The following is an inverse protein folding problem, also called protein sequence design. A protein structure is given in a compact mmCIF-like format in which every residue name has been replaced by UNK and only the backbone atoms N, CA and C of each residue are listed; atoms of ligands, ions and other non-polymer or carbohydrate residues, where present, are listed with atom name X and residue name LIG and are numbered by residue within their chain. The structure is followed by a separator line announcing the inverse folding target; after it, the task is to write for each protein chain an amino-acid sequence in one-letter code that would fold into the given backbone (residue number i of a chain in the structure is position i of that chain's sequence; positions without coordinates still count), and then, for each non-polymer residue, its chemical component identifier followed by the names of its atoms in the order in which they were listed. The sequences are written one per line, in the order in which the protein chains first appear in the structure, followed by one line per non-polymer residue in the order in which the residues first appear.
data_IF_694998794019
#
_entry.id   IF_694998794019
#
_cell.length_a   1.000
_cell.length_b   1.000
_cell.length_c   1.000
_cell.angle_alpha   90.00
_cell.angle_beta   90.00
_cell.angle_gamma   90.00
#
_symmetry.space_group_name_H-M   'P 1'
#
loop_
_entity.id
_entity.type
_entity.pdbx_description
1 polymer ?
#
# COMPACT_ATOMS: atom_id res chain seq x y z
N UNK A 1 17.08 -1.21 3.99
CA UNK A 1 17.05 -1.10 5.66
C UNK A 1 16.79 -2.05 6.52
N UNK A 2 16.73 -2.54 7.70
CA UNK A 2 16.94 -3.18 8.56
C UNK A 2 15.97 -3.17 9.78
N UNK A 3 15.87 -4.47 10.13
CA UNK A 3 14.65 -4.00 11.37
C UNK A 3 14.89 -5.01 12.50
N UNK A 4 14.58 -4.22 13.96
CA UNK A 4 15.17 -5.28 14.99
C UNK A 4 14.18 -4.52 16.19
N UNK A 5 14.32 -5.68 17.09
CA UNK A 5 13.07 -5.63 18.08
C UNK A 5 13.82 -6.19 19.39
N UNK A 6 13.99 -5.08 20.67
CA UNK A 6 14.86 -5.65 21.74
C UNK A 6 12.80 -5.95 22.37
N UNK A 7 13.64 -7.63 22.88
CA UNK A 7 12.97 -8.51 23.02
C UNK A 7 13.37 -8.71 24.55
N UNK A 8 12.55 -9.27 25.58
CA UNK A 8 13.89 -10.08 27.09
C UNK A 8 14.12 -10.71 27.01
N UNK A 9 14.88 -11.32 25.89
CA UNK A 9 15.79 -12.27 25.78
C UNK A 9 16.96 -12.20 24.89
N UNK A 10 16.64 -10.67 24.19
CA UNK A 10 17.63 -9.82 23.68
C UNK A 10 17.29 -9.26 22.52
N UNK A 11 18.42 -8.44 21.86
CA UNK A 11 18.40 -8.10 20.34
C UNK A 11 18.07 -9.62 19.28
N UNK A 12 16.53 -8.93 18.65
CA UNK A 12 16.21 -10.06 17.77
C UNK A 12 16.41 -9.44 16.24
N UNK A 13 16.55 -9.85 14.94
CA UNK A 13 16.73 -9.37 13.52
C UNK A 13 15.08 -9.85 13.36
N UNK A 14 14.67 -8.49 12.81
CA UNK A 14 13.17 -9.02 11.56
C UNK A 14 13.28 -8.90 10.23
N UNK A 15 13.46 -10.25 9.97
CA UNK A 15 13.02 -10.43 8.58
C UNK A 15 12.35 -9.31 7.58
N UNK A 16 12.61 -8.36 6.17
CA UNK A 16 12.22 -7.64 5.84
C UNK A 16 10.66 -8.13 5.26
N UNK A 17 10.53 -9.59 4.81
CA UNK A 17 9.33 -10.41 4.94
C UNK A 17 8.51 -10.26 6.05
N UNK A 18 8.68 -10.71 7.53
CA UNK A 18 8.03 -10.32 8.46
C UNK A 18 7.86 -9.43 8.51
N UNK A 19 8.62 -8.08 8.55
CA UNK A 19 8.28 -6.60 9.09
C UNK A 19 7.08 -6.38 7.72
N UNK A 20 7.17 -6.55 6.60
CA UNK A 20 6.08 -6.29 5.60
C UNK A 20 4.59 -7.12 5.45
N UNK A 21 4.77 -7.78 6.01
CA UNK A 21 3.66 -8.71 6.05
C UNK A 21 3.04 -8.28 7.65
N UNK A 22 3.55 -7.87 8.95
CA UNK A 22 3.11 -7.27 10.15
C UNK A 22 2.38 -5.90 9.46
N UNK A 23 2.79 -4.88 8.64
CA UNK A 23 2.36 -3.96 8.18
C UNK A 23 1.43 -4.40 7.28
N UNK A 24 1.18 -4.95 6.31
CA UNK A 24 -0.13 -5.26 5.81
C UNK A 24 -0.86 -6.13 6.54
N UNK A 25 -0.44 -6.70 7.86
CA UNK A 25 -1.75 -7.84 8.26
C UNK A 25 -1.77 -8.81 7.83
N UNK A 26 -0.50 -9.30 7.08
CA UNK A 26 -0.78 -11.06 6.55
C UNK A 26 -0.10 -11.49 7.54
N UNK A 27 0.47 -11.00 8.48
CA UNK A 27 1.57 -12.47 9.16
C UNK A 27 1.53 -11.70 10.63
N UNK A 28 1.90 -12.47 11.71
CA UNK A 28 1.86 -12.40 12.82
C UNK A 28 3.09 -13.10 13.69
N UNK A 29 3.24 -12.66 15.01
CA UNK A 29 4.37 -13.02 15.65
C UNK A 29 3.87 -13.02 17.21
N UNK A 30 3.22 -14.27 17.51
CA UNK A 30 2.26 -14.87 18.65
C UNK A 30 3.79 -14.62 19.94
N UNK A 31 4.82 -15.01 19.59
CA UNK A 31 5.85 -14.70 20.75
C UNK A 31 5.38 -13.47 21.37
N UNK A 32 5.19 -12.36 20.92
CA UNK A 32 4.94 -11.07 21.37
C UNK A 32 3.61 -10.63 21.38
N UNK A 33 2.55 -11.56 21.56
CA UNK A 33 0.98 -11.16 21.41
C UNK A 33 0.68 -10.89 22.88
N UNK A 34 0.31 -9.57 23.15
CA UNK A 34 -0.47 -8.74 23.90
C UNK A 34 0.64 -7.57 24.46
N UNK A 35 1.28 -7.50 24.04
CA UNK A 35 3.19 -6.69 24.09
C UNK A 35 2.97 -5.75 23.88
N UNK A 36 4.01 -4.37 24.19
CA UNK A 36 4.31 -3.66 23.09
C UNK A 36 5.93 -3.78 23.31
N UNK A 37 6.25 -4.10 22.08
CA UNK A 37 8.06 -3.94 22.14
C UNK A 37 8.92 -3.04 21.63
N UNK A 38 10.02 -2.50 21.83
CA UNK A 38 10.71 -1.46 21.23
C UNK A 38 11.32 -2.24 20.20
N UNK A 39 11.43 -1.59 18.80
CA UNK A 39 11.68 -1.93 17.60
C UNK A 39 12.72 -0.81 16.68
N UNK A 40 13.56 -1.14 16.53
CA UNK A 40 14.30 0.07 15.86
C UNK A 40 14.31 -0.44 14.08
N UNK A 41 14.09 0.61 13.24
CA UNK A 41 14.43 0.77 11.85
C UNK A 41 15.87 1.32 11.27
N UNK A 42 16.66 0.40 10.57
CA UNK A 42 17.86 1.32 10.32
C UNK A 42 17.60 1.02 8.99
N UNK A 43 18.19 2.88 8.29
CA UNK A 43 18.78 2.55 7.03
C UNK A 43 20.31 2.84 7.04
N UNK A 44 20.56 1.87 6.39
CA UNK A 44 22.22 1.38 5.70
C UNK A 44 22.44 1.57 4.48
N UNK A 45 23.47 2.21 4.08
CA UNK A 45 24.08 2.62 2.76
C UNK A 45 25.33 1.42 2.16
N UNK A 46 24.77 0.63 1.08
CA UNK A 46 25.73 -0.53 0.77
C UNK A 46 26.21 -0.14 -0.39
N UNK A 47 27.90 -0.46 0.20
CA UNK A 47 29.15 -0.32 -1.13
C UNK A 47 29.69 -1.58 -1.67
N UNK A 48 29.01 -1.87 -2.57
CA UNK A 48 29.25 -3.46 -3.42
C UNK A 48 28.50 -4.70 -2.27
N UNK A 49 27.58 -4.41 -2.10
CA UNK A 49 26.68 -5.42 -1.39
C UNK A 49 26.85 -5.62 0.14
N UNK A 50 28.08 -4.50 0.80
CA UNK A 50 28.12 -4.75 2.36
C UNK A 50 27.93 -3.46 3.17
N UNK A 51 27.78 -3.74 4.22
CA UNK A 51 27.14 -2.19 5.19
C UNK A 51 28.33 -1.52 5.07
N UNK A 52 28.25 -0.21 4.02
CA UNK A 52 29.12 0.60 4.23
C UNK A 52 28.99 2.16 5.74
N UNK A 53 28.15 2.52 6.13
CA UNK A 53 27.34 3.33 7.29
C UNK A 53 25.76 3.00 7.34
N UNK A 54 25.63 3.18 8.89
CA UNK A 54 24.30 3.84 9.00
C UNK A 54 24.05 5.27 8.68
N UNK A 55 22.92 5.04 7.87
CA UNK A 55 22.53 6.52 7.82
C UNK A 55 21.67 7.44 8.76
N UNK A 56 20.93 6.65 8.84
CA UNK A 56 19.54 6.93 10.06
C UNK A 56 19.44 5.50 10.85
N UNK A 57 18.64 5.82 11.98
CA UNK A 57 18.41 5.17 13.03
C UNK A 57 17.10 5.43 13.70
N UNK A 58 15.59 5.11 13.49
CA UNK A 58 14.53 5.45 14.21
C UNK A 58 14.14 4.26 15.58
N UNK A 59 14.10 4.97 16.82
CA UNK A 59 12.90 4.08 17.32
C UNK A 59 11.81 3.72 17.60
N UNK A 60 11.20 3.13 16.95
CA UNK A 60 9.44 2.89 17.55
C UNK A 60 8.98 1.73 18.23
N UNK A 61 8.01 2.30 18.50
CA UNK A 61 7.11 0.62 19.56
C UNK A 61 6.28 0.04 18.34
N UNK A 62 6.51 -1.38 18.65
CA UNK A 62 4.95 -2.32 17.76
C UNK A 62 4.05 -2.46 19.35
N UNK A 63 2.58 -2.39 19.03
CA UNK A 63 1.81 -3.03 20.10
C UNK A 63 1.18 -4.34 19.48
N UNK A 64 1.61 -5.50 19.96
CA UNK A 64 1.02 -6.50 19.42
C UNK A 64 -0.45 -6.79 20.06
N UNK A 65 -1.78 -7.10 19.02
CA UNK A 65 -2.79 -7.70 19.82
C UNK A 65 -2.48 -9.22 20.21
N UNK A 66 -3.52 -9.75 20.90
CA UNK A 66 -3.74 -10.87 21.50
C UNK A 66 -3.13 -12.19 20.44
N UNK A 67 -3.68 -11.43 19.00
CA UNK A 67 -2.65 -12.56 18.40
C UNK A 67 -1.35 -12.63 17.97
N UNK A 68 -0.72 -11.30 18.22
CA UNK A 68 0.50 -11.18 17.72
C UNK A 68 0.58 -10.61 16.56
N UNK A 69 -0.74 -9.54 16.17
CA UNK A 69 -0.48 -8.82 14.88
C UNK A 69 -0.49 -7.28 15.02
N UNK A 70 -0.15 -6.53 14.03
CA UNK A 70 0.08 -4.96 14.71
C UNK A 70 -0.47 -4.14 13.78
N UNK A 71 -1.13 -4.67 12.74
CA UNK A 71 -1.61 -3.55 11.74
C UNK A 71 -2.37 -2.83 11.73
N UNK A 72 -3.90 -3.01 12.97
CA UNK A 72 -4.38 -2.08 13.16
C UNK A 72 -4.03 -0.81 13.60
N UNK A 73 -3.02 -1.42 15.18
CA UNK A 73 -2.54 -0.49 15.48
C UNK A 73 -1.51 0.66 14.97
N UNK A 74 -0.81 0.18 14.28
CA UNK A 74 0.13 1.11 12.79
C UNK A 74 -1.13 1.60 12.63
N UNK A 75 -1.55 1.32 11.43
CA UNK A 75 -2.86 2.37 10.42
C UNK A 75 -3.34 3.52 11.63
N UNK A 76 -4.10 2.86 12.72
CA UNK A 76 -3.91 4.15 13.49
C UNK A 76 -2.80 4.93 14.15
N UNK A 77 -1.88 4.59 14.40
CA UNK A 77 -0.43 5.09 15.07
C UNK A 77 -0.36 6.40 13.81
N UNK A 78 -0.56 5.83 12.66
CA UNK A 78 0.18 6.48 10.75
C UNK A 78 -0.98 7.45 11.06
N UNK A 79 -2.22 7.15 11.15
CA UNK A 79 -3.16 8.24 11.03
C UNK A 79 -3.31 9.31 11.90
N UNK A 80 -3.15 8.91 13.09
CA UNK A 80 -2.58 10.20 14.30
C UNK A 80 -1.42 10.91 14.04
N UNK A 81 -0.15 10.50 13.50
CA UNK A 81 1.09 10.94 13.25
C UNK A 81 0.49 12.01 11.67
N UNK A 82 -0.18 11.33 10.91
CA UNK A 82 -0.68 12.58 9.93
C UNK A 82 -1.08 13.85 10.43
N UNK A 83 -2.69 13.38 11.10
CA UNK A 83 -3.09 14.32 12.09
C UNK A 83 -2.68 15.54 12.53
N UNK A 84 -1.73 15.00 13.51
CA UNK A 84 -1.10 15.41 14.67
C UNK A 84 -0.27 16.55 13.84
N UNK A 85 0.43 16.04 12.47
CA UNK A 85 2.17 16.78 11.67
C UNK A 85 0.63 17.97 10.97
N UNK A 86 0.12 17.29 10.55
CA UNK A 86 -0.93 18.65 9.40
C UNK A 86 -1.52 19.91 10.52
N UNK A 87 -1.91 19.28 11.41
CA UNK A 87 -2.76 19.95 12.80
C UNK A 87 -1.28 21.39 12.96
N UNK A 88 -0.07 20.38 13.21
CA UNK A 88 1.36 21.54 13.29
C UNK A 88 1.41 22.34 12.57
N UNK A 89 1.47 21.84 11.40
CA UNK A 89 1.77 22.73 9.97
C UNK A 89 1.12 23.57 9.63
N UNK A 90 -0.43 23.51 10.18
CA UNK A 90 -1.31 24.23 9.88
C UNK A 90 -1.19 25.71 11.02
N UNK A 91 -1.05 25.02 12.42
CA UNK A 91 -1.06 26.47 13.03
C UNK A 91 0.29 27.37 13.08
N UNK A 92 1.36 26.64 12.29
CA UNK A 92 2.83 27.86 11.77
C UNK A 92 2.07 28.41 10.74
N UNK A 93 1.61 28.18 9.94
CA UNK A 93 0.78 29.21 9.03
C UNK A 93 -0.05 30.55 9.45
N UNK A 94 -0.73 30.17 10.43
CA UNK A 94 -1.55 31.07 11.41
C UNK A 94 -0.71 32.52 11.65
N UNK A 95 -0.45 33.37 11.37
CA UNK A 95 0.07 34.47 12.09
C UNK A 95 -1.02 35.31 13.05
N UNK A 96 -0.87 34.68 14.19
CA UNK A 96 -1.98 35.35 15.11
C UNK A 96 -1.00 36.27 16.56
N UNK A 97 -1.51 36.80 16.88
CA UNK A 97 -1.18 37.24 18.71
C UNK A 97 -1.01 36.35 19.79
N UNK A 98 -1.80 35.19 19.75
CA UNK A 98 -1.98 34.16 20.73
C UNK A 98 -2.21 33.19 20.11
N UNK A 99 -0.93 32.47 20.26
CA UNK A 99 -0.10 31.07 19.50
C UNK A 99 -0.73 29.61 20.14
N UNK A 100 -1.62 29.06 19.66
CA UNK A 100 -1.92 27.91 20.07
C UNK A 100 -1.51 26.72 20.16
N UNK A 101 -0.81 26.56 21.22
CA UNK A 101 0.10 24.87 21.53
C UNK A 101 -0.45 24.01 21.61
N UNK A 102 -1.39 23.61 20.93
CA UNK A 102 -2.64 22.29 21.26
C UNK A 102 -1.93 21.32 20.33
N UNK A 103 -1.51 22.04 19.30
CA UNK A 103 -0.79 20.88 17.65
C UNK A 103 0.35 20.67 17.86
N UNK A 104 1.37 21.59 18.33
CA UNK A 104 2.51 21.09 19.35
C UNK A 104 2.44 19.82 20.64
N UNK A 105 1.24 20.17 21.76
CA UNK A 105 1.34 19.23 22.65
C UNK A 105 0.79 17.86 22.04
N UNK A 106 0.15 17.83 21.42
CA UNK A 106 -0.63 16.67 21.00
C UNK A 106 0.55 15.82 20.14
N UNK A 107 1.55 16.88 19.10
CA UNK A 107 2.79 16.14 18.85
C UNK A 107 3.73 15.56 19.31
N UNK A 108 3.99 16.29 20.51
CA UNK A 108 4.77 15.85 21.42
C UNK A 108 4.77 14.73 22.24
N UNK A 109 3.30 14.35 22.59
CA UNK A 109 2.40 13.45 22.67
C UNK A 109 2.70 12.44 22.47
N UNK A 110 2.21 12.43 20.99
CA UNK A 110 2.20 11.08 19.85
C UNK A 110 3.68 10.94 20.06
N UNK A 111 4.79 11.05 19.90
CA UNK A 111 6.23 11.25 19.36
C UNK A 111 6.32 10.19 20.76
N UNK A 112 6.14 10.74 22.17
CA UNK A 112 6.62 10.24 23.52
C UNK A 112 5.68 8.36 23.39
N UNK A 113 4.46 8.41 22.73
CA UNK A 113 3.98 7.24 23.16
C UNK A 113 4.30 6.43 22.09
N UNK A 114 4.47 6.61 21.07
CA UNK A 114 5.39 5.91 19.49
C UNK A 114 6.80 5.85 19.23
N UNK A 115 7.57 6.77 20.01
CA UNK A 115 8.80 6.90 19.47
C UNK A 115 9.46 6.87 20.78
N UNK A 116 10.95 6.21 21.07
CA UNK A 116 12.03 6.21 21.85
C UNK A 116 13.19 6.26 20.99
N UNK A 117 14.33 6.98 22.13
CA UNK A 117 15.74 7.23 21.56
C UNK A 117 16.55 5.88 21.95
N UNK A 118 17.50 5.10 21.06
CA UNK A 118 18.22 4.62 20.97
C UNK A 118 19.43 4.77 21.71
N UNK A 119 19.81 3.83 23.15
CA UNK A 119 21.13 4.36 24.12
C UNK A 119 21.83 3.95 23.03
N UNK A 120 23.82 4.42 23.41
CA UNK A 120 24.47 3.92 23.06
C UNK A 120 25.29 2.66 22.59
N UNK A 121 24.93 1.81 23.84
CA UNK A 121 24.81 0.33 23.62
C UNK A 121 24.13 -0.36 23.25
N UNK A 122 22.88 0.04 22.39
CA UNK A 122 21.86 -0.59 21.92
C UNK A 122 22.27 -0.23 19.96
N UNK A 123 22.66 0.58 19.95
CA UNK A 123 23.71 0.89 18.76
C UNK A 123 25.09 0.40 18.20
N UNK A 124 25.83 0.31 19.53
CA UNK A 124 26.93 -0.57 19.44
C UNK A 124 26.74 -2.76 19.23
N UNK A 125 25.29 -2.68 19.57
CA UNK A 125 24.49 -4.01 19.46
C UNK A 125 24.23 -3.94 18.30
N UNK A 126 23.37 -3.25 17.66
CA UNK A 126 23.01 -3.46 15.99
C UNK A 126 24.16 -3.09 15.21
N UNK A 127 25.44 -2.60 15.72
CA UNK A 127 26.68 -2.30 14.76
C UNK A 127 27.54 -3.62 15.09
N UNK A 128 27.44 -3.84 15.81
CA UNK A 128 27.91 -5.68 15.63
C UNK A 128 27.49 -6.75 14.89
N UNK A 129 26.23 -6.96 15.17
CA UNK A 129 25.47 -7.58 14.05
C UNK A 129 25.42 -6.94 12.35
N UNK A 130 24.71 -5.89 11.96
CA UNK A 130 25.70 -5.41 10.98
C UNK A 130 26.49 -5.46 10.06
N UNK A 131 27.74 -5.44 10.94
CA UNK A 131 29.55 -5.68 10.56
C UNK A 131 29.76 -7.11 10.87
N UNK A 132 28.96 -7.92 11.56
CA UNK A 132 29.28 -9.67 11.78
C UNK A 132 30.29 -9.05 12.79
N UNK A 133 30.79 -8.29 13.66
CA UNK A 133 31.79 -7.90 14.43
C UNK A 133 31.50 -9.35 15.18
N UNK A 134 32.86 -9.90 15.35
CA UNK A 134 32.64 -10.84 16.66
C UNK A 134 33.05 -10.35 18.08
N UNK A 135 32.25 -9.83 18.57
CA UNK A 135 33.03 -8.83 20.03
C UNK A 135 32.04 -10.64 21.51
N UNK A 136 33.35 -10.46 21.89
CA UNK A 136 33.49 -12.21 22.90
C UNK A 136 31.88 -11.74 24.06
N UNK A 137 31.45 -10.39 23.81
CA UNK A 137 30.43 -10.03 24.73
C UNK A 137 28.72 -9.91 24.42
N UNK A 138 29.04 -9.80 23.13
CA UNK A 138 27.90 -9.29 22.54
C UNK A 138 26.47 -10.83 22.11
N UNK A 139 25.42 -11.02 23.05
CA UNK A 139 24.65 -12.04 22.53
C UNK A 139 24.37 -12.38 20.80
N UNK A 140 24.53 -13.26 20.51
CA UNK A 140 24.02 -13.81 19.12
C UNK A 140 22.88 -12.98 18.60
N UNK A 141 22.95 -12.44 18.26
CA UNK A 141 21.22 -11.64 17.25
C UNK A 141 20.73 -12.99 16.56
N UNK A 142 19.24 -13.42 17.20
CA UNK A 142 18.65 -14.36 16.88
C UNK A 142 17.64 -13.50 16.00
N UNK A 143 16.69 -14.58 14.55
CA UNK A 143 15.92 -14.13 13.83
C UNK A 143 14.90 -13.98 14.71
N UNK A 144 13.44 -12.74 14.83
CA UNK A 144 12.48 -13.03 15.00
C UNK A 144 11.72 -13.61 14.02
N UNK A 145 10.62 -14.39 14.74
CA UNK A 145 9.93 -15.61 13.71
C UNK A 145 8.79 -14.97 13.45
N UNK A 146 8.22 -14.51 12.29
CA UNK A 146 6.28 -14.53 12.13
C UNK A 146 5.57 -15.97 11.24
N UNK A 147 4.17 -16.42 11.63
CA UNK A 147 3.53 -17.45 11.52
C UNK A 147 3.34 -17.38 9.85
N UNK A 148 3.68 -16.70 8.61
CA UNK A 148 3.66 -16.58 7.67
C UNK A 148 4.66 -17.59 7.39
N UNK A 149 4.76 -18.39 6.13
CA UNK A 149 5.04 -19.09 5.48
C UNK A 149 6.46 -18.48 4.28
N UNK A 150 7.73 -18.58 4.25
CA UNK A 150 8.17 -17.85 3.12
C UNK A 150 7.92 -18.35 1.96
N UNK A 151 7.60 -17.59 1.15
CA UNK A 151 7.55 -18.08 -0.28
C UNK A 151 7.95 -19.04 -0.60
N UNK A 152 8.04 -19.53 -2.20
CA UNK A 152 8.78 -20.45 -2.85
C UNK A 152 9.91 -19.74 -3.28
N UNK A 153 10.72 -19.81 -3.40
CA UNK A 153 11.76 -18.73 -4.41
C UNK A 153 11.81 -18.45 -5.80
N UNK A 154 11.64 -17.40 -5.79
CA UNK A 154 11.46 -17.02 -7.47
C UNK A 154 12.32 -17.45 -8.35
N UNK A 155 12.59 -18.61 -8.79
CA UNK A 155 13.71 -19.06 -9.35
C UNK A 155 13.91 -18.23 -11.06
N UNK A 156 15.50 -18.00 -11.41
CA UNK A 156 15.41 -17.28 -12.73
C UNK A 156 14.72 -17.53 -13.73
N UNK A 157 14.67 -19.08 -13.74
CA UNK A 157 13.75 -19.59 -14.83
C UNK A 157 11.73 -19.09 -14.90
N UNK A 158 11.22 -19.30 -13.18
CA UNK A 158 9.78 -18.99 -13.36
C UNK A 158 9.55 -17.43 -12.93
N UNK A 159 11.02 -16.31 -12.80
CA UNK A 159 10.83 -14.77 -13.55
C UNK A 159 11.03 -14.89 -14.72
N UNK A 160 11.87 -15.21 -15.26
CA UNK A 160 11.63 -15.08 -17.21
C UNK A 160 10.25 -15.46 -16.96
N UNK A 161 9.78 -17.03 -17.22
CA UNK A 161 8.04 -17.09 -17.85
C UNK A 161 7.14 -16.06 -16.89
N UNK A 162 7.31 -15.47 -15.85
CA UNK A 162 6.31 -14.51 -15.73
C UNK A 162 6.49 -13.56 -16.19
N UNK A 163 7.69 -13.10 -16.74
CA UNK A 163 7.77 -11.89 -17.35
C UNK A 163 7.28 -11.49 -18.52
N UNK A 164 7.28 -12.85 -19.28
CA UNK A 164 6.98 -13.08 -20.62
C UNK A 164 5.51 -13.24 -20.77
N UNK A 165 5.12 -14.10 -19.54
CA UNK A 165 3.69 -14.05 -19.59
C UNK A 165 2.74 -12.46 -19.57
N UNK A 166 3.35 -12.17 -18.83
CA UNK A 166 3.07 -10.73 -18.58
C UNK A 166 2.85 -9.89 -19.69
N UNK A 167 3.91 -9.84 -20.53
CA UNK A 167 4.18 -9.11 -21.97
C UNK A 167 3.36 -9.55 -22.86
N UNK A 168 2.41 -10.90 -22.70
CA UNK A 168 1.08 -11.36 -23.64
C UNK A 168 0.59 -10.93 -23.21
N UNK A 169 -0.17 -10.85 -21.66
CA UNK A 169 -0.99 -10.70 -21.32
C UNK A 169 -1.54 -9.37 -21.31
N UNK A 170 -0.81 -8.34 -21.19
CA UNK A 170 -0.53 -6.73 -21.79
C UNK A 170 -1.11 -6.81 -23.55
N UNK A 171 -0.50 -6.89 -24.01
CA UNK A 171 -1.10 -7.74 -25.59
C UNK A 171 -2.57 -7.96 -25.72
N UNK A 172 -2.47 -8.90 -24.88
CA UNK A 172 -4.03 -9.56 -25.38
C UNK A 172 -4.90 -8.36 -25.00
N UNK A 173 -5.24 -7.58 -23.31
CA UNK A 173 -5.69 -6.56 -22.98
C UNK A 173 -5.64 -5.40 -24.45
N UNK A 174 -4.75 -4.73 -24.47
CA UNK A 174 -4.76 -4.03 -25.47
C UNK A 174 -5.59 -4.33 -26.75
N UNK A 175 -5.32 -4.98 -27.25
CA UNK A 175 -5.79 -5.73 -28.35
C UNK A 175 -7.39 -6.02 -27.84
N UNK A 176 -8.57 -6.09 -26.89
CA UNK A 176 -9.57 -6.13 -26.53
C UNK A 176 -10.06 -4.92 -26.37
N UNK A 177 -9.12 -3.92 -26.00
CA UNK A 177 -9.87 -2.66 -25.70
C UNK A 177 -10.06 -1.95 -26.82
N UNK A 178 -9.58 -2.00 -28.15
CA UNK A 178 -9.82 -1.84 -29.43
C UNK A 178 -11.12 -2.43 -30.23
N UNK A 179 -11.86 -3.45 -29.65
CA UNK A 179 -13.06 -4.27 -29.78
C UNK A 179 -14.20 -3.53 -29.60
N UNK A 180 -14.68 -3.03 -31.00
CA UNK A 180 -16.31 -2.89 -30.30
C UNK A 180 -17.35 -4.36 -29.92
N UNK A 181 -18.54 -3.70 -29.17
CA UNK A 181 -19.48 -4.90 -28.59
C UNK A 181 -19.76 -6.07 -29.43
N UNK A 182 -20.07 -6.31 -30.76
CA UNK A 182 -20.02 -6.99 -31.93
C UNK A 182 -18.89 -7.69 -31.89
N UNK A 183 -17.57 -7.24 -31.98
CA UNK A 183 -16.62 -7.82 -32.27
C UNK A 183 -16.35 -8.96 -31.11
N UNK A 184 -15.96 -8.13 -29.84
CA UNK A 184 -16.14 -8.82 -27.89
C UNK A 184 -17.25 -10.34 -28.44
N UNK A 185 -18.28 -9.81 -28.56
CA UNK A 185 -19.29 -11.15 -28.82
C UNK A 185 -18.94 -12.08 -29.60
N UNK A 186 -18.24 -12.07 -30.67
CA UNK A 186 -18.07 -13.08 -31.79
C UNK A 186 -16.32 -13.69 -31.41
N UNK A 187 -15.64 -13.10 -30.40
CA UNK A 187 -14.29 -13.60 -30.07
C UNK A 187 -14.59 -13.96 -28.96
N UNK A 188 -15.86 -13.64 -27.75
CA UNK A 188 -15.70 -14.66 -26.73
C UNK A 188 -16.62 -16.02 -26.48
N UNK A 189 -17.06 -15.62 -28.08
CA UNK A 189 -17.52 -17.06 -28.72
C UNK A 189 -16.66 -18.07 -29.61
N UNK A 190 -15.90 -17.40 -30.16
CA UNK A 190 -14.43 -18.42 -30.90
C UNK A 190 -13.70 -18.88 -29.68
N UNK A 191 -13.08 -18.28 -28.66
CA UNK A 191 -12.80 -18.11 -27.65
C UNK A 191 -12.79 -19.34 -27.11
N UNK A 192 -14.41 -19.87 -26.56
CA UNK A 192 -15.43 -20.45 -26.04
C UNK A 192 -14.82 -21.76 -27.27
N UNK A 193 -15.20 -21.90 -28.19
CA UNK A 193 -15.41 -22.76 -29.31
C UNK A 193 -13.64 -23.27 -28.81
N UNK A 194 -12.76 -22.69 -28.78
CA UNK A 194 -11.18 -23.36 -29.18
C UNK A 194 -11.10 -23.86 -27.12
N UNK A 195 -11.54 -23.19 -26.57
CA UNK A 195 -11.43 -23.57 -25.18
C UNK A 195 -11.51 -25.22 -25.22
N UNK A 196 -12.82 -25.95 -25.78
CA UNK A 196 -14.07 -26.64 -26.44
C UNK A 196 -13.09 -28.02 -26.53
N UNK A 197 -11.84 -27.15 -27.60
CA UNK A 197 -11.29 -28.41 -28.80
C UNK A 197 -9.73 -28.85 -28.15
N UNK A 198 -9.34 -27.53 -27.03
CA UNK A 198 -7.39 -27.58 -27.29
C UNK A 198 -7.50 -28.01 -25.55
N UNK A 199 -5.98 -28.10 -25.40
CA UNK A 199 -5.99 -28.66 -24.59
C UNK A 199 -5.25 -27.19 -23.59
N UNK A 200 -5.54 -26.13 -23.94
CA UNK A 200 -5.45 -24.87 -23.60
C UNK A 200 -6.80 -24.01 -23.31
N UNK A 201 -7.74 -24.77 -22.72
CA UNK A 201 -8.81 -24.27 -21.85
C UNK A 201 -8.71 -23.27 -20.83
N UNK A 202 -8.21 -23.25 -20.38
CA UNK A 202 -8.04 -22.43 -18.95
C UNK A 202 -7.76 -21.03 -19.69
N UNK A 203 -6.47 -20.74 -20.23
CA UNK A 203 -6.48 -19.71 -20.73
C UNK A 203 -7.09 -19.00 -22.15
N UNK A 204 -7.95 -19.67 -22.89
CA UNK A 204 -9.63 -19.43 -23.72
C UNK A 204 -10.16 -19.06 -22.79
N UNK A 205 -10.67 -19.38 -21.99
CA UNK A 205 -11.76 -19.39 -21.16
C UNK A 205 -11.55 -17.97 -20.50
N UNK A 206 -10.31 -17.56 -20.16
CA UNK A 206 -9.75 -16.26 -19.69
C UNK A 206 -10.06 -15.60 -20.64
N UNK A 207 -9.77 -15.50 -22.19
CA UNK A 207 -9.45 -14.82 -22.68
C UNK A 207 -10.96 -14.50 -23.13
N UNK A 208 -12.22 -15.54 -23.21
CA UNK A 208 -13.62 -14.95 -23.16
C UNK A 208 -13.47 -14.19 -22.25
N UNK A 209 -13.89 -14.54 -20.55
CA UNK A 209 -14.27 -13.62 -19.76
C UNK A 209 -14.02 -12.51 -20.01
N UNK A 210 -12.55 -11.98 -20.18
CA UNK A 210 -12.04 -11.09 -20.61
C UNK A 210 -13.21 -9.99 -21.34
N UNK A 211 -13.35 -10.73 -22.67
CA UNK A 211 -13.60 -10.15 -23.60
C UNK A 211 -15.37 -10.02 -23.05
N UNK A 212 -16.09 -10.62 -22.60
CA UNK A 212 -17.51 -10.54 -22.02
C UNK A 212 -17.32 -9.65 -21.11
N UNK A 213 -16.45 -9.59 -20.10
CA UNK A 213 -16.42 -8.25 -18.99
C UNK A 213 -16.29 -6.72 -19.89
N UNK A 214 -15.44 -6.64 -20.97
CA UNK A 214 -14.89 -5.34 -21.60
C UNK A 214 -16.21 -5.38 -22.64
N UNK A 215 -16.99 -6.04 -23.07
CA UNK A 215 -18.35 -5.83 -23.41
C UNK A 215 -19.68 -5.51 -22.80
N UNK A 216 -19.10 -5.64 -21.86
CA UNK A 216 -20.66 -5.66 -20.59
C UNK A 216 -20.16 -4.14 -19.90
N UNK A 217 -18.59 -3.72 -20.07
CA UNK A 217 -18.63 -2.38 -20.08
C UNK A 217 -19.01 -1.01 -20.79
N UNK A 218 -18.78 -1.42 -22.07
CA UNK A 218 -19.41 -0.84 -23.19
C UNK A 218 -20.57 -0.81 -23.37
N UNK A 219 -21.61 -1.64 -22.79
CA UNK A 219 -22.95 -2.06 -22.92
C UNK A 219 -23.40 -1.01 -21.86
N UNK A 220 -23.02 -0.61 -20.25
CA UNK A 220 -23.05 -0.01 -19.24
C UNK A 220 -22.80 1.62 -19.76
N UNK A 221 -21.76 1.64 -20.39
CA UNK A 221 -21.35 3.21 -21.03
C UNK A 221 -22.45 3.69 -21.78
N UNK A 222 -22.90 2.66 -22.97
CA UNK A 222 -23.91 2.89 -23.74
C UNK A 222 -25.27 3.51 -23.46
N UNK A 223 -25.80 2.46 -22.65
CA UNK A 223 -26.93 2.14 -21.79
C UNK A 223 -27.22 3.36 -20.42
N UNK A 224 -26.46 3.21 -19.54
CA UNK A 224 -26.18 4.01 -18.43
C UNK A 224 -26.52 3.17 -16.95
N UNK A 225 -27.19 1.62 -17.58
CA UNK A 225 -27.40 1.08 -16.66
C UNK A 225 -26.63 0.27 -15.60
N UNK A 226 -27.05 -0.01 -14.55
CA UNK A 226 -26.14 -0.77 -13.76
C UNK A 226 -25.49 0.10 -12.45
N UNK A 227 -24.64 -0.24 -11.95
CA UNK A 227 -24.25 0.29 -10.23
C UNK A 227 -22.62 1.55 -11.00
N UNK A 228 -22.65 2.46 -10.72
CA UNK A 228 -21.93 3.76 -10.81
C UNK A 228 -20.88 4.17 -10.06
N UNK A 229 -19.71 5.08 -10.05
CA UNK A 229 -19.25 5.23 -9.08
C UNK A 229 -18.85 6.56 -9.49
N UNK A 230 -18.75 8.06 -8.41
CA UNK A 230 -18.48 9.13 -8.76
C UNK A 230 -16.66 9.02 -8.09
N UNK A 231 -16.13 9.42 -8.47
CA UNK A 231 -15.14 9.67 -7.66
C UNK A 231 -13.76 11.18 -7.36
N UNK A 232 -13.57 11.46 -6.77
CA UNK A 232 -12.42 12.66 -6.82
C UNK A 232 -11.21 12.11 -6.08
N UNK A 233 -10.17 12.31 -7.10
CA UNK A 233 -8.56 12.17 -6.73
C UNK A 233 -8.35 13.63 -6.59
N UNK A 234 -7.56 13.69 -5.50
CA UNK A 234 -6.55 14.93 -5.40
C UNK A 234 -5.24 14.78 -5.37
N UNK A 235 -4.05 14.99 -6.74
CA UNK A 235 -3.57 14.70 -6.86
C UNK A 235 -2.12 15.68 -6.61
N UNK A 236 -1.04 15.18 -5.90
CA UNK A 236 -0.28 16.20 -5.72
C UNK A 236 1.41 15.93 -6.63
N UNK A 237 1.18 16.97 -7.55
CA UNK A 237 2.22 16.84 -8.16
C UNK A 237 3.79 17.35 -7.79
N UNK A 238 4.94 16.06 -7.84
CA UNK A 238 6.28 16.62 -7.66
C UNK A 238 6.89 17.38 -9.13
N UNK A 239 6.98 18.48 -8.58
CA UNK A 239 7.95 19.09 -9.97
C UNK A 239 9.01 18.65 -10.52
N UNK A 240 9.92 18.04 -9.53
CA UNK A 240 11.02 17.74 -9.70
C UNK A 240 11.11 16.04 -10.37
N UNK A 241 9.69 15.66 -10.32
CA UNK A 241 10.00 14.02 -10.62
C UNK A 241 9.33 13.79 -11.65
N UNK A 242 8.78 14.73 -12.43
CA UNK A 242 7.42 14.84 -12.86
C UNK A 242 6.05 13.75 -12.65
N UNK A 243 6.12 13.41 -11.41
CA UNK A 243 4.88 12.27 -10.90
C UNK A 243 3.91 12.96 -10.11
N UNK A 244 2.55 12.44 -10.27
CA UNK A 244 1.45 12.98 -9.58
C UNK A 244 1.15 11.45 -8.35
N UNK A 245 0.95 12.09 -7.09
CA UNK A 245 0.21 11.08 -5.99
C UNK A 245 -0.86 11.09 -5.31
N UNK A 246 -1.31 10.16 -5.35
CA UNK A 246 -2.72 10.93 -4.87
C UNK A 246 -3.20 11.15 -3.55
N UNK A 247 -3.71 12.35 -3.12
CA UNK A 247 -3.02 12.63 -2.03
C UNK A 247 -4.20 12.46 -0.91
N UNK A 248 -5.76 13.01 -1.61
CA UNK A 248 -7.10 12.28 -0.89
C UNK A 248 -8.00 11.90 -2.61
N UNK A 249 -8.85 10.96 -1.48
CA UNK A 249 -9.59 10.19 -2.24
C UNK A 249 -11.25 10.27 -1.82
N UNK A 250 -12.41 10.38 -2.75
CA UNK A 250 -13.63 10.51 -2.39
C UNK A 250 -14.33 9.74 -3.64
N UNK A 251 -15.68 9.06 -2.32
CA UNK A 251 -16.43 8.14 -3.64
C UNK A 251 -17.86 8.36 -3.24
N UNK A 252 -18.55 8.32 -3.91
CA UNK A 252 -20.36 7.95 -4.16
C UNK A 252 -20.66 6.52 -5.17
N UNK A 253 -21.58 5.90 -4.31
CA UNK A 253 -21.70 4.93 -5.33
C UNK A 253 -23.39 5.18 -5.94
N UNK A 254 -23.77 5.14 -7.04
CA UNK A 254 -24.78 5.72 -7.35
C UNK A 254 -25.55 4.16 -8.32
N UNK A 255 -26.62 4.63 -8.62
CA UNK A 255 -27.45 3.90 -9.24
C UNK A 255 -27.98 3.77 -10.64
N UNK A 256 -27.45 4.85 -11.28
CA UNK A 256 -27.09 4.83 -12.78
C UNK A 256 -25.95 6.04 -12.84
N UNK A 257 -25.43 6.19 -14.16
CA UNK A 257 -25.09 7.28 -15.07
C UNK A 257 -24.78 8.13 -14.51
N UNK A 258 -26.09 8.36 -15.00
CA UNK A 258 -27.05 10.28 -14.74
C UNK A 258 -26.65 10.29 -13.32
N UNK A 259 -26.79 9.64 -12.20
CA UNK A 259 -26.98 9.85 -10.83
C UNK A 259 -25.14 10.43 -10.42
N UNK A 260 -24.44 9.57 -10.99
CA UNK A 260 -23.09 9.31 -10.58
C UNK A 260 -22.59 10.74 -11.43
N UNK A 261 -22.78 11.01 -12.74
CA UNK A 261 -22.55 12.58 -13.38
C UNK A 261 -23.12 13.78 -12.47
N UNK A 262 -23.90 13.78 -11.73
CA UNK A 262 -24.58 14.54 -11.14
C UNK A 262 -23.95 14.90 -9.80
N UNK A 263 -23.54 13.11 -9.18
CA UNK A 263 -23.01 13.49 -8.24
C UNK A 263 -21.52 13.62 -8.28
N UNK A 264 -20.85 13.08 -9.23
CA UNK A 264 -19.36 13.87 -9.65
C UNK A 264 -19.25 15.18 -9.89
N UNK A 265 -20.24 16.38 -10.64
CA UNK A 265 -20.32 17.08 -10.40
C UNK A 265 -19.81 17.85 -8.63
N UNK A 266 -21.37 17.74 -8.15
CA UNK A 266 -21.10 17.77 -6.68
C UNK A 266 -19.85 17.95 -5.99
N UNK A 267 -19.31 16.70 -6.20
CA UNK A 267 -17.73 16.32 -5.22
C UNK A 267 -16.86 17.08 -6.06
N UNK A 268 -16.88 17.77 -7.03
CA UNK A 268 -16.05 18.48 -7.70
C UNK A 268 -16.30 19.87 -7.23
N UNK A 269 -17.71 20.30 -7.10
CA UNK A 269 -17.35 21.41 -6.33
C UNK A 269 -16.93 21.63 -4.79
N UNK A 270 -17.20 21.01 -4.58
CA UNK A 270 -16.90 20.38 -2.96
C UNK A 270 -15.51 20.41 -3.05
N UNK A 271 -14.66 19.94 -3.64
CA UNK A 271 -13.53 19.72 -3.30
C UNK A 271 -12.44 20.42 -4.49
N UNK A 272 -12.59 21.32 -5.23
CA UNK A 272 -12.60 22.47 -6.04
C UNK A 272 -11.56 23.46 -4.91
N UNK A 273 -11.78 23.42 -3.66
CA UNK A 273 -10.83 24.17 -2.78
C UNK A 273 -9.52 23.65 -3.08
N UNK A 274 -8.83 22.42 -3.53
CA UNK A 274 -8.15 21.18 -3.10
C UNK A 274 -6.85 22.22 -4.43
N UNK A 275 -7.82 22.26 -5.33
CA UNK A 275 -6.66 23.01 -6.71
C UNK A 275 -5.78 23.96 -6.20
N UNK A 276 -4.54 23.73 -6.70
CA UNK A 276 -3.77 24.33 -6.89
C UNK A 276 -2.33 24.72 -7.83
N UNK A 277 -1.43 24.95 -7.44
CA UNK A 277 -0.67 25.27 -8.81
C UNK A 277 0.60 23.82 -8.43
N UNK A 278 0.16 23.15 -7.55
CA UNK A 278 1.06 21.51 -6.96
C UNK A 278 -0.25 20.69 -7.19
N UNK A 279 -1.62 21.05 -7.32
CA UNK A 279 -2.62 20.06 -6.88
C UNK A 279 -3.55 19.91 -7.82
N UNK A 280 -3.75 18.72 -8.84
CA UNK A 280 -4.78 18.82 -9.56
C UNK A 280 -5.73 18.13 -8.71
N UNK A 281 -7.25 18.42 -9.23
CA UNK A 281 -8.48 17.69 -8.34
C UNK A 281 -9.60 17.07 -9.54
N UNK A 282 -9.53 16.08 -9.70
CA UNK A 282 -10.33 14.93 -11.04
C UNK A 282 -11.08 13.94 -11.11
N UNK A 283 -12.25 14.78 -11.53
CA UNK A 283 -13.59 13.56 -11.64
C UNK A 283 -13.17 12.58 -12.44
N UNK A 284 -13.75 11.44 -11.86
CA UNK A 284 -14.27 10.19 -12.72
C UNK A 284 -15.72 10.14 -12.48
N UNK A 285 -16.36 9.38 -13.72
CA UNK A 285 -17.36 8.76 -13.43
C UNK A 285 -17.38 6.86 -14.49
N UNK A 286 -17.20 6.17 -13.30
CA UNK A 286 -16.89 4.70 -14.08
C UNK A 286 -17.91 4.08 -13.34
N UNK A 287 -17.98 3.18 -14.34
CA UNK A 287 -19.37 1.66 -14.12
C UNK A 287 -18.43 1.11 -13.13
N UNK A 288 -19.44 0.44 -11.96
CA UNK A 288 -18.67 -1.08 -11.26
C UNK A 288 -17.84 -1.90 -11.60
N UNK A 289 -17.24 -2.42 -13.05
CA UNK A 289 -16.78 -3.38 -13.44
C UNK A 289 -15.52 -2.74 -13.83
N UNK A 290 -15.48 -1.25 -13.65
CA UNK A 290 -13.99 -0.33 -14.03
C UNK A 290 -13.94 0.41 -12.90
N UNK A 291 -14.69 0.21 -11.74
CA UNK A 291 -14.22 0.42 -9.86
C UNK A 291 -13.31 -0.58 -9.33
N UNK A 292 -11.94 0.06 -9.56
CA UNK A 292 -10.98 -0.78 -9.11
C UNK A 292 -10.96 -0.24 -7.60
N UNK A 293 -11.52 -1.15 -6.22
CA UNK A 293 -11.24 0.23 -5.17
C UNK A 293 -9.58 0.12 -5.18
N UNK A 294 -8.90 1.52 -4.45
CA UNK A 294 -7.74 1.32 -4.16
C UNK A 294 -7.24 0.97 -2.68
N UNK A 295 -8.79 -0.02 -1.62
CA UNK A 295 -8.83 -0.49 -0.81
C UNK A 295 -9.78 -1.47 -0.63
N UNK A 296 -10.31 -2.23 -1.32
CA UNK A 296 -11.51 -3.49 -1.20
C UNK A 296 -10.05 -4.10 -0.29
N UNK A 297 -10.42 -4.04 1.13
CA UNK A 297 -10.85 -4.69 2.25
C UNK A 297 -11.62 -4.74 3.07
N UNK A 298 -12.22 -4.17 2.92
CA UNK A 298 -13.65 -3.44 3.99
C UNK A 298 -15.02 -3.76 3.12
N UNK A 299 -16.10 -4.25 3.56
CA UNK A 299 -17.42 -5.06 3.84
C UNK A 299 -18.06 -5.95 2.68
N UNK A 300 -17.78 -6.77 3.34
CA UNK A 300 -19.16 -7.97 3.00
C UNK A 300 -18.65 -8.62 4.93
N UNK A 301 -19.35 -7.81 5.57
CA UNK A 301 -20.41 -8.33 6.91
C UNK A 301 -21.60 -7.32 6.77
#
# INVERSE_FOLDING_TARGET
MRFYIFAEDGLQRISHRVMDGLVHGYDAMPQFAGTRQKIANVIVELEEGKPARITRVDGSYLHFDAAGKVHESLVNSGFEAMETFDALERSKRIKSTVVDLSPRLKREKWEREHRWELSKNELDAISADLWKMKRAEVAKVVQARGIKPNAPPLTSEARNAVREIETHIFGVHGKLDHLGEAALKALAFEARSRASKDFNDAIWLGIAGAADRRREILTRHRTGSGVWYASIDVIRWDRSKRSGETESFVHERCNSKKLAEEAARRLLVENAKYFSAETSVEARVVCELEWYDAGSDDDDE
#
